data_IF_861294151201
#
_entry.id   IF_861294151201
#
_cell.length_a   1.000
_cell.length_b   1.000
_cell.length_c   1.000
_cell.angle_alpha   90.00
_cell.angle_beta   90.00
_cell.angle_gamma   90.00
#
_symmetry.space_group_name_H-M   'P 1'
#
loop_
_entity.id
_entity.type
_entity.pdbx_description
1 polymer ?
#
# COMPACT_ATOMS: atom_id res chain seq x y z
N UNK A 1 -16.41 -23.12 -11.43
CA UNK A 1 -17.19 -22.64 -10.14
C UNK A 1 -17.10 -21.10 -10.42
N UNK A 2 -17.93 -19.92 -10.56
CA UNK A 2 -17.73 -18.80 -10.70
C UNK A 2 -17.31 -17.64 -9.66
N UNK A 3 -15.76 -17.71 -9.18
CA UNK A 3 -14.69 -17.15 -8.30
C UNK A 3 -14.48 -15.80 -9.10
N UNK A 4 -14.37 -15.81 -10.18
CA UNK A 4 -14.36 -14.58 -11.25
C UNK A 4 -15.49 -13.17 -11.00
N UNK A 5 -16.91 -14.11 -10.93
CA UNK A 5 -17.51 -13.01 -10.59
C UNK A 5 -17.62 -12.25 -9.03
N UNK A 6 -17.28 -13.48 -8.01
CA UNK A 6 -17.27 -13.39 -7.06
C UNK A 6 -16.10 -11.86 -6.61
N UNK A 7 -14.88 -12.17 -7.49
CA UNK A 7 -13.76 -10.86 -7.04
C UNK A 7 -14.24 -9.47 -7.93
N UNK A 8 -15.09 -9.81 -9.30
CA UNK A 8 -15.62 -8.24 -9.79
C UNK A 8 -17.09 -7.54 -8.65
N UNK A 9 -17.60 -8.79 -7.76
CA UNK A 9 -18.96 -8.23 -7.09
C UNK A 9 -17.61 -7.51 -5.88
N UNK A 10 -16.48 -8.52 -4.98
CA UNK A 10 -15.90 -7.50 -3.82
C UNK A 10 -15.64 -6.67 -4.86
N UNK A 11 -14.72 -6.40 -5.56
CA UNK A 11 -13.75 -5.40 -6.06
C UNK A 11 -14.79 -4.18 -6.79
N UNK A 12 -16.16 -4.08 -7.43
CA UNK A 12 -17.26 -2.97 -6.93
C UNK A 12 -17.43 -2.83 -5.95
N UNK A 13 -17.54 -3.31 -5.14
CA UNK A 13 -18.10 -3.14 -3.22
C UNK A 13 -17.42 -2.52 -2.55
N UNK A 14 -16.10 -2.16 -2.90
CA UNK A 14 -14.85 -1.99 -1.99
C UNK A 14 -14.79 -0.18 -2.84
N UNK A 15 -14.95 -0.37 -4.15
CA UNK A 15 -14.87 1.13 -4.91
C UNK A 15 -16.44 1.53 -5.18
N UNK A 16 -17.06 1.25 -4.45
CA UNK A 16 -18.44 1.99 -4.72
C UNK A 16 -18.45 2.03 -2.74
N UNK A 17 -17.96 1.49 -2.18
CA UNK A 17 -17.76 2.35 -0.69
C UNK A 17 -17.27 3.95 -1.02
N UNK A 18 -15.84 3.88 -1.38
CA UNK A 18 -15.19 4.53 -2.07
C UNK A 18 -15.60 6.39 -2.24
N UNK A 19 -16.91 5.67 -3.59
CA UNK A 19 -17.52 6.85 -3.94
C UNK A 19 -18.27 7.71 -2.56
N UNK A 20 -18.86 6.82 -2.21
CA UNK A 20 -19.52 7.36 -1.17
C UNK A 20 -19.14 8.20 -0.24
N UNK A 21 -17.59 8.14 0.01
CA UNK A 21 -17.06 8.56 1.52
C UNK A 21 -16.19 10.18 0.58
N UNK A 22 -15.98 10.00 -0.45
CA UNK A 22 -15.88 11.36 -1.30
C UNK A 22 -16.81 12.46 -1.15
N UNK A 23 -18.15 12.41 -1.30
CA UNK A 23 -19.10 13.48 -0.98
C UNK A 23 -19.60 14.27 -0.01
N UNK A 24 -18.79 13.67 1.16
CA UNK A 24 -18.99 14.41 2.66
C UNK A 24 -17.65 15.39 3.11
N UNK A 25 -16.81 15.63 2.31
CA UNK A 25 -16.08 16.51 3.15
C UNK A 25 -16.14 17.40 2.33
N UNK A 26 -16.67 18.58 2.52
CA UNK A 26 -16.81 19.70 2.00
C UNK A 26 -16.07 20.70 2.72
N UNK A 27 -14.74 21.20 2.16
CA UNK A 27 -14.80 22.80 2.84
C UNK A 27 -14.66 22.85 3.80
N UNK A 28 -12.80 23.05 4.51
CA UNK A 28 -12.58 24.06 4.88
C UNK A 28 -11.81 25.19 3.93
N UNK A 29 -12.75 25.94 3.77
CA UNK A 29 -12.20 27.61 3.13
C UNK A 29 -11.58 28.20 4.14
N UNK A 30 -10.36 28.75 4.08
CA UNK A 30 -9.44 29.38 4.58
C UNK A 30 -8.03 28.88 5.33
N UNK A 31 -6.55 29.36 4.87
CA UNK A 31 -5.51 29.79 5.17
C UNK A 31 -4.74 29.60 4.10
N UNK A 32 -4.60 30.89 3.32
CA UNK A 32 -3.55 31.15 1.96
C UNK A 32 -2.12 31.69 3.22
N UNK A 33 -1.75 31.29 4.34
CA UNK A 33 -0.12 31.51 4.63
C UNK A 33 0.56 30.91 3.95
N UNK A 34 1.62 30.91 3.07
CA UNK A 34 2.45 30.60 1.50
C UNK A 34 3.21 29.50 2.31
N UNK A 35 3.37 29.27 3.72
CA UNK A 35 4.45 28.26 4.56
C UNK A 35 3.49 27.54 4.96
N UNK A 36 2.10 27.49 4.86
CA UNK A 36 1.05 26.41 5.37
C UNK A 36 0.70 25.71 4.61
N UNK A 37 1.06 26.50 3.04
CA UNK A 37 0.50 25.38 1.80
C UNK A 37 1.19 24.74 1.16
N UNK A 38 2.81 24.57 1.73
CA UNK A 38 3.77 24.09 1.23
C UNK A 38 3.84 22.46 2.45
N UNK A 39 4.04 23.44 3.33
CA UNK A 39 3.55 21.82 4.21
C UNK A 39 1.89 20.66 4.36
N UNK A 40 0.93 21.35 3.86
CA UNK A 40 0.00 20.93 3.82
C UNK A 40 0.21 19.74 2.42
N UNK A 41 0.46 20.48 1.04
CA UNK A 41 0.44 19.96 0.40
C UNK A 41 1.93 18.54 0.60
N UNK A 42 2.91 18.60 1.17
CA UNK A 42 3.77 17.60 1.55
C UNK A 42 3.03 16.23 2.17
N UNK A 43 1.99 16.96 3.35
CA UNK A 43 1.30 15.99 3.84
C UNK A 43 0.64 15.61 3.32
N UNK A 44 -0.57 16.27 2.34
CA UNK A 44 -1.55 15.37 1.57
C UNK A 44 -0.71 14.21 0.66
N UNK A 45 0.62 14.62 -0.26
CA UNK A 45 1.22 13.53 -1.05
C UNK A 45 1.51 12.77 -0.44
N UNK A 46 2.39 13.41 1.06
CA UNK A 46 2.74 11.44 1.76
C UNK A 46 1.45 10.65 2.25
N UNK A 47 0.58 11.43 2.48
CA UNK A 47 -1.03 10.61 2.82
C UNK A 47 -1.37 9.98 1.61
N UNK A 48 -1.16 10.69 0.15
CA UNK A 48 -1.73 9.56 -0.91
C UNK A 48 -0.37 8.68 -1.00
N UNK A 49 0.57 8.69 -1.65
CA UNK A 49 1.25 7.66 -1.35
C UNK A 49 1.10 6.53 -0.58
N UNK A 50 1.15 6.74 1.09
CA UNK A 50 0.64 5.43 1.71
C UNK A 50 -0.36 5.28 1.34
N UNK A 51 -1.24 5.75 0.99
CA UNK A 51 -2.64 5.16 0.97
C UNK A 51 -2.70 4.17 -0.27
N UNK A 52 -1.39 4.51 -1.56
CA UNK A 52 -1.43 3.93 -3.03
C UNK A 52 -1.01 2.67 -2.74
N UNK A 53 0.58 3.01 -1.86
CA UNK A 53 1.16 1.42 -0.63
C UNK A 53 0.51 0.53 -0.56
N UNK A 54 -0.54 1.13 0.72
CA UNK A 54 -1.42 -0.28 1.21
C UNK A 54 -2.07 -0.66 -0.20
N UNK A 55 -2.62 -0.16 -1.34
CA UNK A 55 -3.74 -0.70 -2.03
C UNK A 55 -3.22 -1.49 -2.89
N UNK A 56 -1.74 -1.43 -3.55
CA UNK A 56 -1.06 -2.46 -3.81
C UNK A 56 -0.68 -3.32 -3.13
N UNK A 57 0.11 -3.33 -2.04
CA UNK A 57 0.14 -4.82 -1.30
C UNK A 57 -0.94 -5.10 -0.77
N UNK A 58 -2.07 -4.85 -0.43
CA UNK A 58 -3.45 -5.51 -0.51
C UNK A 58 -3.83 -6.40 -2.06
N UNK A 59 -3.96 -5.97 -2.71
CA UNK A 59 -3.69 -6.30 -4.19
C UNK A 59 -3.00 -7.29 -4.44
N UNK A 60 -1.51 -7.18 -4.13
CA UNK A 60 -0.82 -8.52 -4.44
C UNK A 60 -0.88 -9.57 -3.45
N UNK A 61 -0.86 -9.18 -2.18
CA UNK A 61 -1.60 -10.23 -1.19
C UNK A 61 -2.14 -11.32 -1.61
N UNK A 62 -3.71 -10.51 -2.00
CA UNK A 62 -5.16 -11.31 -2.53
C UNK A 62 -4.64 -12.14 -3.90
N UNK A 63 -3.55 -11.39 -4.95
CA UNK A 63 -3.20 -12.49 -6.24
C UNK A 63 -2.08 -13.87 -5.44
N UNK A 64 -1.37 -13.60 -4.87
CA UNK A 64 -0.43 -14.55 -4.39
C UNK A 64 -1.32 -15.55 -3.42
N UNK A 65 -2.98 -14.85 -2.60
CA UNK A 65 -3.47 -15.58 -2.12
C UNK A 65 -4.47 -17.00 -3.05
N UNK A 66 -4.98 -15.92 -4.26
CA UNK A 66 -4.99 -17.52 -5.42
C UNK A 66 -4.34 -18.00 -5.62
N UNK A 67 -3.38 -17.64 -6.27
CA UNK A 67 -2.17 -18.06 -6.76
C UNK A 67 -1.90 -19.99 -6.02
N UNK A 68 -1.76 -19.59 -4.98
CA UNK A 68 -1.27 -20.64 -4.04
C UNK A 68 -2.82 -20.87 -3.34
N UNK A 69 -4.02 -20.78 -3.79
CA UNK A 69 -4.95 -21.44 -2.50
C UNK A 69 -5.14 -21.32 -1.56
N UNK A 70 -4.54 -20.04 -1.04
CA UNK A 70 -4.57 -19.87 0.31
C UNK A 70 -5.61 -18.67 1.03
N UNK A 71 -5.68 -18.58 2.43
CA UNK A 71 -6.01 -17.24 2.51
C UNK A 71 -5.03 -15.66 2.75
N UNK A 72 -6.07 -14.52 2.17
CA UNK A 72 -4.55 -13.38 2.32
C UNK A 72 -3.62 -13.48 2.94
N UNK A 73 -3.99 -13.62 3.96
CA UNK A 73 -3.40 -12.84 6.04
C UNK A 73 -2.44 -14.03 6.04
N UNK A 74 -2.05 -15.54 5.44
CA UNK A 74 -1.51 -16.48 5.58
C UNK A 74 -0.09 -16.07 4.70
N UNK A 75 -0.28 -14.88 3.43
CA UNK A 75 0.88 -14.75 3.04
C UNK A 75 0.99 -13.28 3.81
N UNK A 76 1.19 -12.57 4.23
CA UNK A 76 1.24 -11.77 5.35
C UNK A 76 -0.21 -11.15 6.06
N UNK A 77 -0.01 -10.48 7.52
CA UNK A 77 -0.74 -10.04 8.48
C UNK A 77 -0.90 -8.29 8.20
N UNK A 78 -1.63 -7.86 8.62
CA UNK A 78 -2.45 -6.49 8.10
C UNK A 78 -0.91 -5.94 9.20
N UNK A 79 -0.64 -5.90 10.41
CA UNK A 79 0.40 -5.81 11.01
C UNK A 79 1.98 -5.64 10.28
N UNK A 80 1.91 -7.09 9.83
CA UNK A 80 2.99 -7.29 8.77
C UNK A 80 3.53 -5.87 7.97
N UNK A 81 2.10 -5.72 6.95
CA UNK A 81 1.87 -4.93 6.36
C UNK A 81 1.90 -3.20 6.71
N UNK A 82 1.54 -2.66 7.86
CA UNK A 82 1.79 -1.72 8.49
C UNK A 82 3.46 -1.41 9.20
N UNK A 83 3.91 -2.60 9.29
CA UNK A 83 5.15 -2.64 9.56
C UNK A 83 6.23 -2.59 8.65
N UNK A 84 6.24 -2.94 7.27
CA UNK A 84 6.46 -3.16 5.56
C UNK A 84 6.90 -1.31 5.20
N UNK A 85 5.60 -1.05 5.67
CA UNK A 85 5.24 0.43 5.12
C UNK A 85 6.14 1.80 6.57
N UNK A 86 6.10 1.15 7.15
CA UNK A 86 6.66 1.97 8.22
C UNK A 86 8.22 1.85 8.80
N UNK A 87 8.77 1.05 8.27
CA UNK A 87 9.97 0.45 8.06
C UNK A 87 10.60 1.18 6.62
N UNK A 88 9.56 0.64 5.89
CA UNK A 88 10.08 1.38 4.27
C UNK A 88 11.56 0.23 3.58
N UNK A 89 11.61 -0.31 4.31
CA UNK A 89 13.22 -1.18 3.39
C UNK A 89 13.34 -1.28 2.02
N UNK A 90 14.62 -1.08 2.09
CA UNK A 90 15.29 -0.55 0.71
C UNK A 90 15.58 -1.77 0.20
N UNK A 91 16.34 -2.81 1.21
CA UNK A 91 16.73 -4.40 0.47
C UNK A 91 15.82 -5.37 1.15
N UNK A 92 16.52 -6.40 0.72
CA UNK A 92 16.14 -7.67 1.67
C UNK A 92 16.31 -7.76 2.96
N UNK A 93 17.47 -7.31 2.81
CA UNK A 93 18.15 -7.83 4.61
C UNK A 93 17.44 -6.67 5.55
N UNK A 94 16.99 -5.74 5.05
CA UNK A 94 15.90 -5.17 6.10
C UNK A 94 14.62 -5.33 6.23
N UNK A 95 14.44 -6.11 5.67
CA UNK A 95 13.36 -7.25 6.14
C UNK A 95 13.64 -7.87 7.58
N UNK A 96 14.74 -8.35 7.93
CA UNK A 96 15.36 -8.84 9.22
C UNK A 96 14.34 -8.14 10.27
N UNK A 97 14.37 -6.50 10.40
CA UNK A 97 13.74 -5.55 11.57
C UNK A 97 12.05 -6.13 11.38
N UNK A 98 11.58 -6.78 10.50
CA UNK A 98 9.97 -6.95 10.13
C UNK A 98 9.60 -8.41 11.29
N UNK A 99 8.98 -7.46 12.57
CA UNK A 99 8.97 -8.58 13.23
C UNK A 99 7.60 -9.65 12.33
N UNK A 100 7.76 -10.47 12.69
CA UNK A 100 6.36 -11.84 12.28
C UNK A 100 6.78 -12.23 10.96
N UNK A 101 7.62 -11.87 9.99
CA UNK A 101 8.14 -12.01 8.66
C UNK A 101 9.25 -12.60 8.88
N UNK A 102 9.03 -14.09 8.04
CA UNK A 102 10.19 -15.46 8.33
C UNK A 102 10.39 -15.49 6.79
N UNK A 103 11.48 -16.14 7.06
CA UNK A 103 13.07 -16.34 6.27
C UNK A 103 12.18 -16.79 4.86
N UNK A 104 11.33 -17.88 5.22
CA UNK A 104 10.80 -18.21 3.89
C UNK A 104 9.60 -17.27 3.20
N UNK A 105 9.10 -16.51 3.91
CA UNK A 105 8.24 -15.51 2.99
C UNK A 105 8.96 -14.45 2.40
N UNK A 106 10.46 -13.74 3.19
CA UNK A 106 11.13 -13.27 2.59
C UNK A 106 12.04 -13.62 1.43
N UNK A 107 12.28 -14.92 1.52
CA UNK A 107 12.89 -15.58 -0.18
C UNK A 107 11.60 -15.69 -1.18
N UNK A 108 10.17 -16.31 -0.63
CA UNK A 108 8.99 -15.81 -1.50
C UNK A 108 8.35 -14.46 -1.85
N UNK A 109 8.52 -13.68 -1.07
CA UNK A 109 7.22 -12.38 -1.26
C UNK A 109 8.58 -11.08 -1.43
N UNK A 110 9.51 -11.40 -0.58
CA UNK A 110 10.42 -9.90 -0.29
C UNK A 110 10.68 -9.29 -1.82
N UNK A 111 11.34 -9.96 -3.04
CA UNK A 111 10.87 -8.75 -4.31
C UNK A 111 10.25 -8.38 -4.55
N UNK A 112 8.91 -8.92 -4.62
CA UNK A 112 7.53 -8.23 -5.39
C UNK A 112 7.42 -7.12 -4.26
N UNK A 113 7.32 -6.92 -3.16
CA UNK A 113 7.59 -6.06 -2.18
C UNK A 113 8.19 -5.22 -1.81
N UNK A 114 9.02 -5.45 -2.56
CA UNK A 114 10.54 -4.10 -2.45
C UNK A 114 9.96 -3.56 -4.02
N UNK A 115 9.53 -4.76 -4.83
CA UNK A 115 9.30 -3.54 -6.42
C UNK A 115 8.37 -2.73 -5.71
N UNK A 116 6.79 -3.46 -5.24
CA UNK A 116 5.73 -2.54 -4.95
C UNK A 116 6.32 -0.83 -4.25
N UNK A 117 7.05 -1.09 -3.63
CA UNK A 117 7.48 0.10 -2.07
C UNK A 117 8.71 0.77 -2.95
N UNK A 118 9.69 0.47 -4.01
CA UNK A 118 10.05 1.13 -5.12
C UNK A 118 9.47 2.22 -6.05
N UNK A 119 8.34 1.29 -6.53
CA UNK A 119 7.77 2.29 -7.02
C UNK A 119 6.86 3.82 -6.78
N UNK A 120 7.23 4.38 -5.32
CA UNK A 120 6.60 5.34 -4.82
C UNK A 120 7.54 5.75 -4.23
N UNK A 121 8.97 5.36 -4.13
CA UNK A 121 10.44 6.19 -3.93
C UNK A 121 10.66 7.08 -4.99
N UNK A 122 10.63 8.64 -5.07
CA UNK A 122 11.18 9.34 -6.41
C UNK A 122 12.00 9.31 -6.24
N UNK A 123 12.23 9.02 -7.51
CA UNK A 123 13.51 8.79 -8.44
C UNK A 123 14.50 9.77 -8.21
N UNK A 124 14.99 9.85 -7.35
CA UNK A 124 16.08 10.89 -7.19
C UNK A 124 17.18 10.44 -8.27
N UNK A 125 17.51 9.86 -9.51
CA UNK A 125 18.08 10.01 -10.32
C UNK A 125 18.26 11.48 -11.05
N UNK A 126 19.00 12.11 -10.76
CA UNK A 126 19.58 13.26 -11.02
C UNK A 126 21.17 12.47 -12.07
N UNK A 127 20.61 11.93 -13.40
CA UNK A 127 22.20 11.91 -13.96
C UNK A 127 22.71 13.26 -14.04
N UNK A 128 24.12 13.23 -13.86
CA UNK A 128 25.12 14.23 -13.75
C UNK A 128 25.29 14.15 -15.65
#
# INVERSE_FOLDING_TARGET
CNLENEYNFKFNYFNNKKEKIKLQNNKSDLIDDIEIIDVIKDIKTITNNKESIIKDLKMYRYKISRKEKTKPYIIFTNKQMENIINQNPKTLDDFVNIKGFSEIKLNKYGKDILHILNKYRKKEEYEI
#
